data_IF_735933883177
#
_entry.id   IF_735933883177
#
_cell.length_a   1.000
_cell.length_b   1.000
_cell.length_c   1.000
_cell.angle_alpha   90.00
_cell.angle_beta   90.00
_cell.angle_gamma   90.00
#
_symmetry.space_group_name_H-M   'P 1'
#
loop_
_entity.id
_entity.type
_entity.pdbx_description
1 polymer ?
#
# COMPACT_ATOMS: atom_id res chain seq x y z
N UNK A 1 -22.64 22.70 -60.15
CA UNK A 1 -21.26 22.71 -60.73
C UNK A 1 -20.27 23.34 -59.62
N UNK A 2 -19.77 21.88 -59.26
CA UNK A 2 -18.40 21.90 -59.56
C UNK A 2 -17.25 22.28 -57.84
N UNK A 3 -16.58 21.57 -57.01
CA UNK A 3 -15.91 20.72 -57.39
C UNK A 3 -15.32 19.47 -55.75
N UNK A 4 -15.00 18.32 -56.53
CA UNK A 4 -14.38 17.24 -55.04
C UNK A 4 -12.99 17.71 -55.53
N UNK A 5 -12.70 17.32 -54.35
CA UNK A 5 -11.02 17.13 -53.61
C UNK A 5 -10.74 16.65 -52.18
N UNK A 6 -11.16 15.65 -51.37
CA UNK A 6 -10.49 14.37 -51.81
C UNK A 6 -8.53 14.71 -51.71
N UNK A 7 -8.40 14.42 -50.69
CA UNK A 7 -6.55 13.79 -50.12
C UNK A 7 -6.98 13.36 -48.97
N UNK A 8 -6.78 12.11 -48.72
CA UNK A 8 -6.84 11.43 -47.44
C UNK A 8 -4.91 11.11 -47.15
N UNK A 9 -4.47 11.23 -46.32
CA UNK A 9 -3.57 10.73 -45.52
C UNK A 9 -2.76 11.45 -44.42
N UNK A 10 -2.85 11.16 -42.86
CA UNK A 10 -1.53 10.86 -41.93
C UNK A 10 -0.71 9.86 -42.02
N UNK A 11 0.31 9.97 -42.83
CA UNK A 11 1.82 8.86 -42.99
C UNK A 11 2.10 8.61 -41.57
N UNK A 12 1.71 8.02 -40.29
CA UNK A 12 2.58 6.77 -39.69
C UNK A 12 4.00 6.99 -40.46
N UNK A 13 5.31 8.08 -39.82
CA UNK A 13 6.29 7.38 -40.02
C UNK A 13 6.94 6.38 -38.59
N UNK A 14 6.45 5.20 -38.98
CA UNK A 14 6.45 4.05 -37.83
C UNK A 14 7.65 3.09 -38.15
N UNK A 15 9.49 4.02 -38.75
CA UNK A 15 9.97 3.42 -39.40
C UNK A 15 11.78 3.98 -38.91
N UNK A 16 12.39 3.93 -37.69
CA UNK A 16 13.10 3.98 -37.64
C UNK A 16 13.77 2.83 -36.87
N UNK A 17 13.54 1.82 -37.79
CA UNK A 17 14.25 0.41 -37.28
C UNK A 17 15.40 1.00 -36.72
N UNK A 18 15.96 0.14 -35.31
CA UNK A 18 16.67 -1.18 -34.94
C UNK A 18 17.91 -1.06 -35.39
N UNK A 19 19.16 -0.99 -34.92
CA UNK A 19 20.05 -1.74 -34.70
C UNK A 19 21.69 -1.07 -33.84
N UNK A 20 21.78 -1.08 -32.50
CA UNK A 20 22.94 -1.82 -31.70
C UNK A 20 22.39 -2.35 -30.67
N UNK A 21 22.35 -3.61 -30.97
CA UNK A 21 22.81 -5.10 -29.25
C UNK A 21 24.01 -4.48 -29.16
N UNK A 22 24.12 -4.54 -27.82
CA UNK A 22 25.14 -4.69 -27.16
C UNK A 22 25.70 -3.97 -26.59
N UNK A 23 25.98 -3.24 -25.13
CA UNK A 23 27.00 -3.78 -24.07
C UNK A 23 25.89 -3.94 -22.32
N UNK A 24 25.89 -5.06 -22.39
CA UNK A 24 26.06 -5.76 -20.85
C UNK A 24 27.46 -6.09 -20.52
N UNK A 25 28.31 -5.38 -19.73
CA UNK A 25 29.75 -5.26 -18.62
C UNK A 25 29.86 -4.40 -18.53
N UNK A 26 30.47 -4.62 -16.69
CA UNK A 26 31.31 -3.56 -16.17
C UNK A 26 31.12 -2.91 -15.30
N UNK A 27 30.27 -3.44 -14.21
CA UNK A 27 30.34 -2.51 -13.26
C UNK A 27 30.84 -3.89 -11.88
N UNK A 28 32.00 -3.58 -11.48
CA UNK A 28 32.86 -4.49 -11.05
C UNK A 28 32.47 -4.70 -9.21
N UNK A 29 32.40 -6.01 -9.15
CA UNK A 29 32.36 -6.67 -7.95
C UNK A 29 33.08 -5.83 -6.94
N UNK A 30 33.47 -5.51 -6.23
CA UNK A 30 34.80 -5.04 -5.46
C UNK A 30 34.32 -5.88 -4.27
N UNK A 31 34.48 -7.00 -4.05
CA UNK A 31 35.01 -8.34 -3.01
C UNK A 31 35.80 -7.18 -1.92
N UNK A 32 35.17 -7.02 -1.26
CA UNK A 32 36.22 -6.83 0.05
C UNK A 32 35.56 -8.19 1.37
N UNK A 33 36.67 -8.99 0.83
CA UNK A 33 36.99 -10.39 1.92
C UNK A 33 38.06 -9.27 2.86
N UNK A 34 38.31 -8.97 3.87
CA UNK A 34 39.01 -9.53 5.13
C UNK A 34 38.54 -9.44 6.73
N UNK A 35 39.24 -10.47 6.89
CA UNK A 35 38.52 -10.94 8.17
C UNK A 35 38.76 -10.45 9.36
N UNK A 36 38.29 -10.67 10.33
CA UNK A 36 38.55 -10.35 11.77
C UNK A 36 37.69 -11.22 12.45
N UNK A 37 38.19 -12.54 13.01
CA UNK A 37 38.14 -13.18 14.29
C UNK A 37 38.22 -12.74 15.40
N UNK A 38 37.42 -12.76 16.27
CA UNK A 38 37.35 -13.02 18.01
C UNK A 38 36.31 -13.26 18.70
N UNK A 39 36.11 -14.79 18.32
CA UNK A 39 35.15 -15.12 19.32
C UNK A 39 35.64 -14.79 21.24
N UNK A 40 34.39 -13.90 21.69
CA UNK A 40 34.73 -13.90 23.02
C UNK A 40 34.14 -14.82 23.58
N UNK A 41 34.19 -16.34 23.81
CA UNK A 41 33.67 -16.75 24.96
C UNK A 41 34.31 -16.25 26.59
N UNK A 42 33.07 -15.95 27.26
CA UNK A 42 33.07 -16.66 28.69
C UNK A 42 31.91 -16.77 29.21
N UNK A 43 32.11 -18.20 29.22
CA UNK A 43 32.14 -18.95 30.20
C UNK A 43 31.49 -18.35 31.63
N UNK A 44 30.93 -19.33 31.80
CA UNK A 44 29.73 -19.74 33.39
C UNK A 44 28.92 -18.71 34.43
N UNK A 45 27.87 -18.57 35.07
CA UNK A 45 27.53 -19.25 36.16
C UNK A 45 26.05 -19.66 36.06
N UNK A 46 25.88 -20.85 36.74
CA UNK A 46 24.84 -21.70 37.03
C UNK A 46 23.85 -20.94 38.54
N UNK A 47 22.36 -20.51 38.05
CA UNK A 47 21.61 -21.12 39.68
C UNK A 47 20.21 -20.13 39.43
N UNK A 48 19.18 -21.31 39.70
CA UNK A 48 18.02 -20.10 40.43
C UNK A 48 17.48 -21.29 41.57
N UNK A 49 16.50 -21.47 42.22
CA UNK A 49 15.98 -20.75 42.62
C UNK A 49 15.25 -19.72 44.45
N UNK A 50 14.68 -19.48 44.85
CA UNK A 50 13.56 -19.21 45.64
C UNK A 50 12.16 -18.75 45.53
N UNK A 51 10.83 -19.53 45.27
CA UNK A 51 10.10 -19.13 45.34
C UNK A 51 9.59 -19.16 47.16
N UNK A 52 8.44 -17.88 47.18
CA UNK A 52 7.57 -18.11 48.40
C UNK A 52 6.00 -17.74 47.70
N UNK A 53 5.49 -18.67 47.82
CA UNK A 53 3.40 -19.32 47.62
C UNK A 53 3.06 -18.05 49.11
N UNK A 54 2.93 -17.20 48.98
CA UNK A 54 1.72 -16.51 49.68
C UNK A 54 0.38 -16.78 49.73
N UNK A 55 -0.48 -18.31 49.93
CA UNK A 55 -1.85 -18.04 49.90
C UNK A 55 -2.96 -17.24 50.56
N UNK A 56 -3.55 -16.51 49.75
CA UNK A 56 -4.48 -16.07 50.51
C UNK A 56 -5.73 -15.81 49.47
N UNK A 57 -6.72 -16.95 49.50
CA UNK A 57 -8.35 -16.73 49.16
C UNK A 57 -8.92 -15.78 49.19
N UNK A 58 -9.25 -15.26 48.16
CA UNK A 58 -10.66 -14.31 48.30
C UNK A 58 -11.54 -14.14 46.66
N UNK A 59 -12.60 -14.82 46.29
CA UNK A 59 -13.98 -14.84 46.48
C UNK A 59 -13.97 -13.87 44.81
N UNK A 60 -15.26 -14.70 44.10
CA UNK A 60 -16.20 -14.25 43.31
C UNK A 60 -16.26 -12.96 43.11
N UNK A 61 -15.53 -13.20 41.41
CA UNK A 61 -15.69 -11.70 40.79
C UNK A 61 -15.32 -12.09 39.26
N UNK A 62 -16.14 -12.97 38.25
CA UNK A 62 -15.97 -12.88 36.87
C UNK A 62 -15.77 -11.36 36.75
N UNK A 63 -14.90 -10.29 36.33
CA UNK A 63 -14.95 -8.98 36.00
C UNK A 63 -12.99 -9.16 35.54
N UNK A 64 -12.84 -8.83 34.42
CA UNK A 64 -13.57 -8.10 33.05
C UNK A 64 -13.07 -8.63 31.97
N UNK A 65 -13.71 -8.98 30.52
CA UNK A 65 -13.28 -9.26 29.07
C UNK A 65 -12.92 -7.64 29.06
N UNK A 66 -11.68 -6.79 29.42
CA UNK A 66 -10.97 -5.84 28.26
C UNK A 66 -10.24 -6.52 26.58
N UNK A 67 -10.75 -7.80 26.71
CA UNK A 67 -10.45 -7.75 24.96
C UNK A 67 -11.85 -7.72 24.17
N UNK A 68 -12.25 -6.54 24.37
CA UNK A 68 -12.56 -5.61 23.08
C UNK A 68 -11.43 -5.96 22.30
N UNK A 69 -11.20 -6.79 21.27
CA UNK A 69 -10.36 -7.30 20.29
C UNK A 69 -9.87 -5.65 19.17
N UNK A 70 -9.09 -5.26 19.75
CA UNK A 70 -8.62 -4.10 19.64
C UNK A 70 -7.78 -4.42 18.27
N UNK A 71 -8.98 -4.41 17.34
CA UNK A 71 -8.66 -4.78 15.50
C UNK A 71 -7.58 -3.81 15.62
N UNK A 72 -6.29 -4.16 14.45
CA UNK A 72 -5.86 -2.96 13.95
C UNK A 72 -6.35 -2.24 13.07
N UNK A 73 -6.39 -0.65 13.28
CA UNK A 73 -6.82 0.55 12.59
C UNK A 73 -7.01 0.08 11.08
N UNK A 74 -7.89 0.51 10.30
CA UNK A 74 -7.86 0.16 8.80
C UNK A 74 -7.13 0.66 7.89
N UNK A 75 -6.52 -0.04 6.81
CA UNK A 75 -5.92 0.78 5.84
C UNK A 75 -6.02 1.90 5.46
N UNK A 76 -5.11 3.01 4.85
CA UNK A 76 -6.01 4.24 4.60
C UNK A 76 -6.88 3.61 2.88
N UNK A 77 -6.47 2.88 2.30
CA UNK A 77 -7.33 2.18 1.07
C UNK A 77 -8.51 2.11 1.93
N UNK A 78 -8.62 1.09 2.97
CA UNK A 78 -9.99 0.47 3.42
C UNK A 78 -10.69 1.23 4.04
N UNK A 79 -10.06 2.39 4.91
CA UNK A 79 -10.81 3.84 4.67
C UNK A 79 -11.50 4.80 4.07
N UNK A 80 -10.53 5.04 2.97
CA UNK A 80 -11.33 5.61 1.73
C UNK A 80 -12.12 4.46 0.80
N UNK A 81 -12.35 3.31 0.64
CA UNK A 81 -13.18 2.37 -0.07
C UNK A 81 -14.76 2.94 1.23
N UNK A 82 -14.61 2.24 2.87
CA UNK A 82 -15.61 2.42 3.19
C UNK A 82 -16.36 3.89 3.21
N UNK A 83 -15.37 4.96 2.69
CA UNK A 83 -16.05 6.57 2.73
C UNK A 83 -16.70 6.78 1.60
N UNK A 84 -15.97 5.95 0.51
CA UNK A 84 -17.04 5.55 -1.17
C UNK A 84 -18.30 5.24 -0.94
N UNK A 85 -18.49 4.21 -0.32
CA UNK A 85 -19.58 3.47 0.35
C UNK A 85 -20.42 3.72 0.85
N UNK A 86 -20.30 4.66 1.69
CA UNK A 86 -21.38 6.54 2.20
C UNK A 86 -21.45 6.95 1.31
N UNK A 87 -20.66 7.56 0.21
CA UNK A 87 -21.62 8.58 -0.64
C UNK A 87 -22.77 8.81 -0.91
N UNK A 88 -23.79 9.21 -0.81
CA UNK A 88 -25.32 9.16 -1.66
C UNK A 88 -25.14 9.59 -2.94
N UNK A 89 -25.99 8.48 -3.65
CA UNK A 89 -25.77 8.82 -5.09
C UNK A 89 -25.00 8.71 -5.90
N UNK A 90 -23.63 7.52 -5.81
CA UNK A 90 -23.41 7.34 -6.51
C UNK A 90 -23.58 5.78 -6.70
N UNK A 91 -23.93 5.20 -7.76
CA UNK A 91 -23.94 4.04 -8.48
C UNK A 91 -23.22 3.21 -8.03
N UNK A 92 -23.98 1.82 -8.11
CA UNK A 92 -22.89 0.65 -7.70
C UNK A 92 -21.87 0.28 -8.40
N UNK A 93 -21.86 1.05 -9.98
CA UNK A 93 -20.86 0.75 -11.13
C UNK A 93 -19.53 1.38 -10.68
N UNK A 94 -19.90 2.77 -10.28
CA UNK A 94 -19.33 4.38 -10.07
C UNK A 94 -18.71 3.55 -8.72
N UNK A 95 -18.92 3.16 -7.79
CA UNK A 95 -18.12 2.69 -6.48
C UNK A 95 -17.25 1.93 -6.84
N UNK A 96 -17.79 0.38 -7.70
CA UNK A 96 -16.03 0.12 -7.92
C UNK A 96 -15.36 0.67 -8.59
N UNK A 97 -15.56 1.44 -9.68
CA UNK A 97 -14.42 1.96 -10.20
C UNK A 97 -14.16 3.48 -9.89
N UNK A 98 -14.30 3.79 -8.82
CA UNK A 98 -13.99 4.52 -7.74
C UNK A 98 -13.18 3.84 -6.50
N UNK A 99 -13.31 2.42 -5.82
CA UNK A 99 -12.47 1.67 -5.28
C UNK A 99 -10.91 1.00 -6.30
N UNK A 100 -11.37 0.43 -7.46
CA UNK A 100 -9.89 0.05 -8.16
C UNK A 100 -9.18 1.30 -8.35
N UNK A 101 -9.37 2.65 -8.66
CA UNK A 101 -8.81 3.89 -8.50
C UNK A 101 -8.29 4.18 -7.78
N UNK A 102 -8.65 3.87 -6.06
CA UNK A 102 -8.17 4.13 -4.68
C UNK A 102 -7.35 3.06 -3.95
N UNK A 103 -7.30 2.17 -5.03
CA UNK A 103 -6.51 0.55 -4.91
C UNK A 103 -5.16 1.22 -5.70
N UNK A 104 -5.00 2.29 -5.87
CA UNK A 104 -3.73 2.45 -7.14
C UNK A 104 -3.14 3.93 -6.17
N UNK A 105 -1.51 3.68 -6.47
CA UNK A 105 -0.62 4.42 -5.67
C UNK A 105 -1.23 5.04 -4.61
N UNK A 106 -1.04 6.50 -4.09
CA UNK A 106 -0.97 7.47 -3.21
C UNK A 106 -2.96 7.66 -3.18
N UNK A 107 -3.49 7.18 -4.06
CA UNK A 107 -4.85 8.04 -4.56
C UNK A 107 -6.04 7.82 -2.73
N UNK A 108 -5.79 6.72 -2.18
CA UNK A 108 -6.27 6.83 -1.17
C UNK A 108 -5.74 7.59 -0.10
N UNK A 109 -4.93 8.12 0.06
CA UNK A 109 -4.35 9.13 1.09
C UNK A 109 -4.87 10.77 0.61
N UNK A 110 -4.95 10.76 -0.98
CA UNK A 110 -5.56 11.41 -0.98
C UNK A 110 -6.70 11.83 -0.87
N UNK A 111 -7.58 10.93 -0.99
CA UNK A 111 -9.10 10.94 -0.79
C UNK A 111 -9.61 11.22 0.41
N UNK A 112 -8.62 10.44 1.32
CA UNK A 112 -9.01 10.54 2.88
C UNK A 112 -8.68 11.67 3.51
N UNK A 113 -7.45 12.50 2.98
CA UNK A 113 -6.86 14.05 3.36
C UNK A 113 -8.10 14.86 2.28
N UNK A 114 -9.05 14.77 1.47
CA UNK A 114 -9.85 15.59 1.04
C UNK A 114 -11.09 16.07 2.05
N UNK A 115 -11.61 16.84 2.16
CA UNK A 115 -12.78 17.41 3.25
C UNK A 115 -13.83 16.25 2.49
N UNK A 116 -14.90 16.51 3.51
CA UNK A 116 -16.17 15.68 2.87
C UNK A 116 -16.68 15.84 1.13
N UNK A 117 -17.11 17.39 1.73
CA UNK A 117 -17.57 18.03 -0.04
C UNK A 117 -16.81 17.92 -1.21
N UNK A 118 -15.21 17.61 -1.02
CA UNK A 118 -14.71 17.70 -2.10
C UNK A 118 -14.34 16.30 -2.96
N UNK A 119 -14.31 15.13 -2.13
CA UNK A 119 -14.18 13.99 -2.12
C UNK A 119 -15.13 13.58 -3.03
N UNK A 120 -16.36 13.91 -3.42
CA UNK A 120 -17.36 13.42 -4.55
C UNK A 120 -16.34 14.06 -6.03
N UNK A 121 -16.44 15.65 -5.77
CA UNK A 121 -16.02 16.25 -6.75
C UNK A 121 -14.45 15.59 -7.62
N UNK A 122 -13.75 15.88 -6.57
CA UNK A 122 -12.18 15.17 -7.07
C UNK A 122 -12.56 13.85 -7.59
N UNK A 123 -13.14 12.76 -7.26
CA UNK A 123 -13.46 11.45 -8.43
C UNK A 123 -14.34 11.80 -9.57
N UNK A 124 -15.46 12.45 -9.43
CA UNK A 124 -16.00 12.68 -10.70
C UNK A 124 -14.70 13.69 -11.41
N UNK A 125 -14.16 14.39 -11.38
CA UNK A 125 -13.07 15.00 -12.22
C UNK A 125 -11.93 14.10 -13.01
N UNK A 126 -11.61 12.92 -11.28
CA UNK A 126 -10.65 11.42 -12.09
C UNK A 126 -10.87 10.22 -12.51
N UNK A 127 -12.60 10.24 -12.50
CA UNK A 127 -12.79 9.07 -13.76
C UNK A 127 -13.96 9.72 -14.98
N UNK A 128 -13.85 10.89 -14.73
CA UNK A 128 -14.75 11.40 -15.90
C UNK A 128 -16.72 11.42 -15.93
N UNK A 129 -16.93 11.37 -14.77
CA UNK A 129 -18.22 11.31 -14.60
C UNK A 129 -19.18 11.84 -14.48
#
# INVERSE_FOLDING_TARGET
>A
METTEDDDNPERNWMDSNELASNPRDVPHEDLDEEDEAEEDTENTPAPPKSTPSAAKRKRGSAMSPDAIMAPPPSVHMRAVEMVQKEEGLEEARIFQAIDFLGQDNHAEVYVSLTDALRPTWLRMKLGW
#
